data_IF_772377828294
#
_entry.id   IF_772377828294
#
_cell.length_a   1.000
_cell.length_b   1.000
_cell.length_c   1.000
_cell.angle_alpha   90.00
_cell.angle_beta   90.00
_cell.angle_gamma   90.00
#
_symmetry.space_group_name_H-M   'P 1'
#
loop_
_entity.id
_entity.type
_entity.pdbx_description
1 polymer ?
#
# COMPACT_ATOMS: atom_id res chain seq x y z
N UNK A 1 9.33 23.86 -1.87
CA UNK A 1 8.30 22.82 -1.70
C UNK A 1 8.76 22.29 -0.21
N UNK A 2 7.98 22.46 0.39
CA UNK A 2 8.48 21.83 1.80
C UNK A 2 8.50 20.84 2.62
N UNK A 3 9.91 20.67 2.70
CA UNK A 3 9.95 19.31 3.87
C UNK A 3 9.73 18.55 3.38
N UNK A 4 9.99 17.58 2.12
CA UNK A 4 10.05 16.22 1.70
C UNK A 4 11.00 15.65 2.68
N UNK A 5 11.50 15.48 3.32
CA UNK A 5 12.41 14.62 4.36
C UNK A 5 11.51 14.05 5.85
N UNK A 6 10.33 15.07 5.92
CA UNK A 6 9.59 14.19 6.65
C UNK A 6 9.57 13.01 6.56
N UNK A 7 9.13 12.54 5.17
CA UNK A 7 8.53 10.78 4.63
C UNK A 7 9.95 10.12 5.41
N UNK A 8 10.86 10.41 5.06
CA UNK A 8 12.35 9.84 6.14
C UNK A 8 12.08 9.19 7.85
N UNK A 9 10.91 9.95 7.92
CA UNK A 9 10.69 9.55 9.05
C UNK A 9 9.85 7.83 9.62
N UNK A 10 9.48 7.78 8.52
CA UNK A 10 8.49 6.53 8.51
C UNK A 10 9.45 5.44 8.12
N UNK A 11 10.73 5.67 7.68
CA UNK A 11 11.60 4.37 7.90
C UNK A 11 12.35 4.52 8.73
N UNK A 12 12.39 5.15 9.86
CA UNK A 12 13.07 5.14 11.22
C UNK A 12 12.10 4.46 11.86
N UNK A 13 10.49 4.79 11.95
CA UNK A 13 9.57 4.28 12.54
C UNK A 13 9.65 2.57 12.15
N UNK A 14 9.79 2.67 10.76
CA UNK A 14 9.15 0.70 10.75
C UNK A 14 10.81 0.23 11.46
N UNK A 15 11.94 0.92 11.07
CA UNK A 15 12.96 0.10 11.49
C UNK A 15 12.99 -0.53 13.17
N UNK A 16 12.69 0.54 13.68
CA UNK A 16 12.72 0.51 14.97
C UNK A 16 11.34 -0.56 15.85
N UNK A 17 9.94 -0.31 14.92
CA UNK A 17 9.15 -1.05 14.76
C UNK A 17 9.40 -2.77 14.71
N UNK A 18 10.80 -3.10 13.79
CA UNK A 18 11.02 -4.31 13.69
C UNK A 18 11.97 -4.56 14.57
N UNK A 19 12.77 -3.89 15.18
CA UNK A 19 13.48 -4.05 16.42
C UNK A 19 13.15 -4.04 17.67
N UNK A 20 12.22 -3.57 17.97
CA UNK A 20 10.65 -3.84 18.98
C UNK A 20 10.10 -5.13 18.66
N UNK A 21 9.71 -5.61 17.96
CA UNK A 21 9.56 -6.82 17.34
C UNK A 21 10.23 -8.20 17.58
N UNK A 22 11.33 -8.44 17.18
CA UNK A 22 12.21 -9.07 16.97
C UNK A 22 13.57 -9.20 18.76
N UNK A 23 13.65 -8.18 19.59
CA UNK A 23 14.13 -7.80 20.54
C UNK A 23 13.58 -8.18 21.86
N UNK A 24 11.82 -8.00 21.54
CA UNK A 24 10.89 -8.23 23.08
C UNK A 24 10.09 -9.51 22.58
N UNK A 25 10.10 -10.22 23.99
CA UNK A 25 9.19 -11.44 24.10
C UNK A 25 7.72 -11.05 24.35
N UNK A 26 7.56 -11.54 23.26
CA UNK A 26 6.21 -10.40 23.01
C UNK A 26 5.11 -11.60 22.80
N UNK A 27 3.66 -11.44 23.12
CA UNK A 27 3.01 -12.71 22.35
C UNK A 27 2.71 -12.54 21.00
N UNK A 28 2.43 -13.72 20.37
CA UNK A 28 2.35 -14.06 19.05
C UNK A 28 1.44 -12.85 18.19
N UNK A 29 0.60 -12.55 18.78
CA UNK A 29 -0.02 -11.66 17.97
C UNK A 29 0.27 -10.23 17.81
N UNK A 30 1.29 -10.13 19.31
CA UNK A 30 1.99 -8.48 19.74
C UNK A 30 2.86 -8.50 18.05
N UNK A 31 3.62 -9.69 18.16
CA UNK A 31 4.61 -9.73 17.04
C UNK A 31 3.98 -9.56 15.58
N UNK A 32 3.30 -10.62 15.44
CA UNK A 32 2.68 -10.17 13.79
C UNK A 32 2.10 -8.82 13.61
N UNK A 33 1.30 -8.28 14.57
CA UNK A 33 0.80 -6.66 14.69
C UNK A 33 2.09 -5.82 14.19
N UNK A 34 3.15 -5.90 15.23
CA UNK A 34 4.18 -4.76 14.98
C UNK A 34 5.26 -5.29 13.71
N UNK A 35 5.34 -6.73 12.78
CA UNK A 35 5.85 -6.96 11.75
C UNK A 35 4.79 -6.17 10.26
N UNK A 36 3.56 -6.32 10.30
CA UNK A 36 2.49 -5.81 9.58
C UNK A 36 2.91 -4.46 9.64
N UNK A 37 2.92 -3.70 11.03
CA UNK A 37 2.82 -2.38 10.87
C UNK A 37 3.71 -1.76 10.62
N UNK A 38 5.11 -2.14 10.93
CA UNK A 38 6.60 -2.13 10.14
C UNK A 38 6.17 -2.10 8.35
N UNK A 39 5.83 -3.15 7.83
CA UNK A 39 5.65 -3.35 6.78
C UNK A 39 5.40 -2.47 5.45
N UNK A 40 3.57 -2.17 6.43
CA UNK A 40 3.03 -1.29 5.65
C UNK A 40 3.62 0.05 5.48
N UNK A 41 4.12 0.70 6.95
CA UNK A 41 4.86 1.89 7.08
C UNK A 41 5.79 2.40 5.98
N UNK A 42 6.86 1.52 5.89
CA UNK A 42 7.85 1.21 5.18
C UNK A 42 7.29 1.06 3.75
N UNK A 43 6.79 0.52 2.98
CA UNK A 43 5.77 0.54 2.26
C UNK A 43 5.22 1.94 1.51
N UNK A 44 4.25 2.62 2.50
CA UNK A 44 4.06 3.72 1.87
C UNK A 44 5.12 5.02 2.14
N UNK A 45 6.12 5.09 3.06
CA UNK A 45 7.15 5.52 3.34
C UNK A 45 8.05 5.51 1.53
N UNK A 46 8.46 4.21 1.10
CA UNK A 46 9.16 4.05 0.52
C UNK A 46 8.59 4.76 -1.07
N UNK A 47 7.29 4.59 -1.72
CA UNK A 47 7.11 4.97 -2.43
C UNK A 47 6.83 6.25 -2.44
N UNK A 48 6.37 7.30 -1.21
CA UNK A 48 6.28 8.63 -1.39
C UNK A 48 8.06 9.34 -1.58
N UNK A 49 8.84 8.79 -0.86
CA UNK A 49 10.21 8.80 -0.70
C UNK A 49 11.13 8.95 -2.43
N UNK A 50 10.29 7.89 -3.09
CA UNK A 50 10.84 7.51 -4.39
C UNK A 50 9.99 8.86 -5.31
N UNK A 51 8.64 8.97 -5.00
CA UNK A 51 7.82 9.88 -5.80
C UNK A 51 8.49 11.39 -5.90
N UNK A 52 8.86 11.96 -4.48
CA UNK A 52 9.09 13.12 -4.28
C UNK A 52 11.06 13.83 -4.40
N UNK A 53 11.78 12.03 -4.24
CA UNK A 53 12.86 12.24 -5.26
C UNK A 53 12.71 11.98 -6.71
N UNK A 54 11.71 11.39 -7.84
CA UNK A 54 11.93 11.43 -8.99
C UNK A 54 10.84 13.17 -9.30
N UNK A 55 10.03 13.63 -8.93
CA UNK A 55 9.47 14.44 -8.68
C UNK A 55 10.83 16.00 -8.50
N UNK A 56 11.78 15.79 -7.57
CA UNK A 56 13.42 17.03 -7.83
C UNK A 56 13.74 16.78 -8.39
N UNK A 57 14.64 15.41 -9.27
CA UNK A 57 15.41 15.04 -10.19
C UNK A 57 15.27 14.98 -11.40
N UNK A 58 14.13 14.31 -11.54
CA UNK A 58 13.49 14.70 -12.98
C UNK A 58 12.79 15.49 -13.73
N UNK A 59 12.91 16.12 -14.72
CA UNK A 59 12.11 17.08 -15.57
C UNK A 59 10.93 16.43 -16.32
N UNK A 60 11.19 15.42 -16.84
CA UNK A 60 10.53 14.73 -17.24
C UNK A 60 9.09 13.85 -16.72
N UNK A 61 9.52 13.17 -15.55
CA UNK A 61 8.93 12.85 -14.83
C UNK A 61 7.84 14.11 -14.04
N UNK A 62 8.39 15.16 -13.76
CA UNK A 62 7.64 16.25 -13.44
C UNK A 62 6.74 16.77 -13.96
N UNK A 63 6.85 16.94 -15.06
CA UNK A 63 6.42 17.42 -16.39
C UNK A 63 5.03 16.09 -16.69
N UNK A 64 5.38 14.68 -16.61
CA UNK A 64 4.41 13.60 -17.07
C UNK A 64 3.27 13.82 -15.84
N UNK A 65 3.72 13.85 -14.46
CA UNK A 65 3.23 14.03 -13.49
C UNK A 65 1.91 14.83 -13.64
N UNK A 66 2.15 16.08 -14.11
CA UNK A 66 1.23 17.46 -14.47
C UNK A 66 0.52 17.29 -15.68
N UNK A 67 0.76 16.27 -16.56
CA UNK A 67 0.12 16.28 -17.77
C UNK A 67 -1.13 15.74 -17.63
N UNK A 68 -2.35 16.30 -17.92
CA UNK A 68 -3.54 15.39 -18.17
C UNK A 68 -4.11 14.13 -18.90
N UNK A 69 -3.11 14.06 -20.07
CA UNK A 69 -3.11 12.73 -21.11
C UNK A 69 -2.52 11.79 -20.00
N UNK A 70 -1.35 11.90 -19.67
CA UNK A 70 -0.27 10.85 -18.76
C UNK A 70 -1.17 10.35 -17.57
N UNK A 71 -2.02 11.83 -16.73
CA UNK A 71 -3.21 11.03 -15.71
C UNK A 71 -4.17 10.07 -16.35
N UNK A 72 -4.68 10.63 -17.28
CA UNK A 72 -5.56 9.71 -17.54
C UNK A 72 -5.07 8.14 -18.04
N UNK A 73 -4.01 7.92 -18.60
CA UNK A 73 -3.35 7.13 -18.73
C UNK A 73 -2.91 6.17 -18.06
N UNK A 74 -2.18 6.94 -16.81
CA UNK A 74 -2.22 6.32 -15.17
C UNK A 74 -3.51 6.09 -14.52
N UNK A 75 -4.78 6.22 -14.67
CA UNK A 75 -5.85 5.93 -14.11
C UNK A 75 -6.45 4.65 -14.92
N UNK A 76 -6.22 4.49 -16.33
CA UNK A 76 -6.56 3.20 -16.87
C UNK A 76 -5.45 2.43 -16.53
N UNK A 77 -4.44 2.65 -16.28
CA UNK A 77 -3.55 1.66 -16.35
C UNK A 77 -4.17 0.97 -14.24
N UNK A 78 -3.78 2.06 -13.31
CA UNK A 78 -4.25 1.55 -12.55
C UNK A 78 -5.22 1.11 -12.23
N UNK A 79 -6.49 0.88 -12.54
CA UNK A 79 -7.99 0.27 -12.52
C UNK A 79 -7.70 -1.01 -13.10
N UNK A 80 -6.74 -1.24 -14.31
CA UNK A 80 -6.33 -2.31 -14.77
C UNK A 80 -5.15 -3.56 -13.70
N UNK A 81 -4.49 -2.86 -13.31
CA UNK A 81 -3.57 -3.13 -12.12
C UNK A 81 -4.54 -3.62 -11.17
N UNK A 82 -5.55 -3.16 -10.65
CA UNK A 82 -6.22 -3.40 -9.37
C UNK A 82 -6.93 -4.63 -9.76
N UNK A 83 -7.64 -4.82 -11.07
CA UNK A 83 -8.31 -6.08 -11.66
C UNK A 83 -7.53 -7.78 -11.51
N UNK A 84 -6.33 -6.99 -12.00
CA UNK A 84 -5.41 -8.18 -11.92
C UNK A 84 -4.72 -8.34 -10.69
N UNK A 85 -4.30 -7.47 -10.04
CA UNK A 85 -4.39 -7.83 -8.52
C UNK A 85 -5.30 -8.39 -7.80
N UNK A 86 -6.79 -7.80 -8.23
CA UNK A 86 -7.67 -8.62 -6.71
C UNK A 86 -8.43 -10.34 -8.07
N UNK A 87 -7.33 -10.78 -9.32
CA UNK A 87 -7.34 -11.99 -9.45
C UNK A 87 -6.14 -12.76 -9.23
N UNK A 88 -5.08 -12.23 -8.99
CA UNK A 88 -4.00 -13.15 -7.47
C UNK A 88 -4.53 -13.18 -6.29
N UNK A 89 -4.89 -11.96 -5.85
CA UNK A 89 -5.70 -12.01 -4.22
C UNK A 89 -6.66 -13.67 -4.67
N UNK A 90 -7.75 -13.45 -5.07
CA UNK A 90 -8.67 -14.99 -5.16
C UNK A 90 -8.45 -16.16 -5.58
N UNK A 91 -7.10 -16.48 -6.80
CA UNK A 91 -6.31 -17.55 -6.90
C UNK A 91 -5.46 -17.83 -5.49
N UNK A 92 -4.80 -16.81 -5.01
CA UNK A 92 -3.99 -17.44 -3.70
C UNK A 92 -4.65 -17.68 -2.35
N UNK A 93 -6.30 -16.98 -2.40
CA UNK A 93 -7.22 -17.25 -1.54
C UNK A 93 -7.86 -19.60 -1.70
N UNK A 94 -8.24 -18.90 -3.07
CA UNK A 94 -7.97 -20.77 -3.54
C UNK A 94 -7.21 -21.74 -3.26
N UNK A 95 -5.94 -21.44 -3.18
CA UNK A 95 -4.86 -22.12 -3.28
C UNK A 95 -4.86 -22.75 -1.46
N UNK A 96 -5.11 -21.65 -0.78
CA UNK A 96 -4.66 -21.71 1.04
C UNK A 96 -6.18 -22.37 1.02
N UNK A 97 -7.42 -22.31 0.79
CA UNK A 97 -8.35 -23.11 0.53
C UNK A 97 -8.20 -24.70 0.49
N UNK A 98 -7.42 -25.07 -0.85
CA UNK A 98 -7.02 -26.51 -0.90
C UNK A 98 -6.23 -26.97 0.36
N UNK A 99 -5.19 -26.19 0.45
CA UNK A 99 -4.33 -26.68 1.45
C UNK A 99 -4.44 -26.39 3.00
N UNK A 100 -6.08 -26.23 2.73
CA UNK A 100 -6.43 -26.07 4.24
C UNK A 100 -6.31 -25.12 5.45
N UNK A 101 -5.55 -23.88 4.66
CA UNK A 101 -4.99 -22.66 5.37
C UNK A 101 -5.95 -21.70 5.49
N UNK A 102 -7.19 -22.48 6.37
CA UNK A 102 -8.49 -21.42 6.54
C UNK A 102 -8.08 -20.03 7.26
N UNK A 103 -7.35 -19.89 7.81
CA UNK A 103 -7.16 -18.20 8.66
C UNK A 103 -6.11 -17.59 7.46
N UNK A 104 -5.56 -17.69 6.60
CA UNK A 104 -4.61 -16.42 5.63
C UNK A 104 -6.09 -16.69 4.64
N UNK A 105 -7.03 -17.98 4.01
CA UNK A 105 -7.72 -17.44 3.09
C UNK A 105 -9.06 -16.72 3.07
N UNK A 106 -9.44 -16.87 4.84
CA UNK A 106 -10.55 -16.03 5.02
C UNK A 106 -10.26 -14.42 5.06
N UNK A 107 -8.40 -14.63 5.57
CA UNK A 107 -8.20 -12.79 5.35
C UNK A 107 -8.33 -12.49 3.93
N UNK A 108 -7.60 -13.36 2.94
CA UNK A 108 -7.58 -13.23 1.22
C UNK A 108 -9.14 -12.36 1.31
N UNK A 109 -10.25 -13.18 1.88
CA UNK A 109 -11.43 -13.00 1.20
C UNK A 109 -11.56 -11.70 1.43
N UNK A 110 -11.80 -11.77 2.96
CA UNK A 110 -12.32 -10.63 3.77
C UNK A 110 -11.77 -9.07 3.24
N UNK A 111 -10.03 -8.85 2.73
CA UNK A 111 -9.73 -7.95 1.89
C UNK A 111 -10.46 -7.80 0.45
N UNK A 112 -10.55 -8.61 -0.38
CA UNK A 112 -11.55 -8.31 -1.17
C UNK A 112 -13.17 -7.77 -1.32
N UNK A 113 -13.35 -8.07 -0.07
CA UNK A 113 -15.07 -7.84 0.36
C UNK A 113 -14.19 -6.07 0.63
N UNK A 114 -13.48 -5.37 0.95
CA UNK A 114 -13.06 -4.29 1.53
C UNK A 114 -12.82 -3.37 0.62
N UNK A 115 -12.14 -3.68 -0.82
CA UNK A 115 -12.11 -3.12 -1.66
C UNK A 115 -12.67 -2.27 -2.36
N UNK A 116 -14.03 -2.81 -2.60
CA UNK A 116 -15.27 -2.00 -3.31
C UNK A 116 -15.79 -0.86 -2.08
N UNK A 117 -15.50 -1.01 -0.60
CA UNK A 117 -15.87 -0.55 0.70
C UNK A 117 -14.65 1.14 0.46
N UNK A 118 -13.40 0.57 0.36
CA UNK A 118 -12.74 1.48 0.05
C UNK A 118 -12.83 2.60 -0.94
N UNK A 119 -12.90 1.87 -1.95
CA UNK A 119 -13.20 2.64 -3.19
C UNK A 119 -14.32 3.40 -3.59
N UNK A 120 -15.49 3.19 -3.02
CA UNK A 120 -16.43 4.06 -2.77
C UNK A 120 -16.22 5.13 -1.37
N UNK A 121 -15.70 4.90 -0.65
CA UNK A 121 -15.04 6.08 0.68
C UNK A 121 -14.45 6.60 -0.36
N UNK A 122 -13.06 6.46 -0.98
CA UNK A 122 -12.54 7.63 -1.86
C UNK A 122 -13.19 8.32 -2.39
N UNK A 123 -14.07 7.38 -3.22
CA UNK A 123 -14.91 8.01 -4.24
C UNK A 123 -15.58 9.57 -3.54
N UNK A 124 -16.39 9.32 -2.77
CA UNK A 124 -16.78 10.30 -2.05
C UNK A 124 -15.91 11.78 -1.43
N UNK A 125 -14.96 11.16 -0.74
CA UNK A 125 -13.80 12.01 -0.27
C UNK A 125 -13.39 12.88 -1.72
N UNK A 126 -13.23 12.68 -2.52
CA UNK A 126 -12.15 13.16 -3.80
C UNK A 126 -13.36 13.81 -4.14
N UNK A 127 -14.78 13.64 -4.55
CA UNK A 127 -15.84 14.36 -5.31
C UNK A 127 -15.94 15.33 -4.44
N UNK A 128 -15.59 15.53 -2.94
CA UNK A 128 -16.35 16.45 -2.30
C UNK A 128 -15.16 17.91 -2.47
N UNK A 129 -13.99 17.06 -3.01
CA UNK A 129 -12.93 18.17 -2.46
C UNK A 129 -12.63 18.54 -3.93
N UNK A 130 -13.23 18.83 -5.34
CA UNK A 130 -13.09 18.73 -6.08
C UNK A 130 -14.92 19.59 -6.69
#
# INVERSE_FOLDING_TARGET
MKNNKVWYIGYLISVVSLIISFAGNHRKSAFIALVIFAAVTFCVTHIMVVHNKMLLKNEEYKIAVNDERTEKIKDKIGTTTSYIMMMFIVISAVVFLYLEYYVPAIFMIFIIFLIPIIMLVLGMIYEKKF
#
